data_IF_404203244369
#
_entry.id   IF_404203244369
#
_cell.length_a   1.000
_cell.length_b   1.000
_cell.length_c   1.000
_cell.angle_alpha   90.00
_cell.angle_beta   90.00
_cell.angle_gamma   90.00
#
_symmetry.space_group_name_H-M   'P 1'
#
loop_
_entity.id
_entity.type
_entity.pdbx_description
1 polymer ?
#
# COMPACT_ATOMS: atom_id res chain seq x y z
N UNK A 1 18.51 -2.05 -4.64
CA UNK A 1 17.68 -2.69 -3.34
C UNK A 1 16.77 -3.02 -4.42
N UNK A 2 16.38 -4.48 -3.83
CA UNK A 2 15.43 -5.38 -4.62
C UNK A 2 13.66 -4.56 -4.67
N UNK A 3 12.69 -4.77 -5.29
CA UNK A 3 11.70 -4.14 -5.51
C UNK A 3 11.05 -5.50 -6.46
N UNK A 4 9.34 -5.13 -6.07
CA UNK A 4 8.37 -6.10 -7.42
C UNK A 4 9.15 -5.21 -8.68
N UNK A 5 8.56 -6.23 -9.59
CA UNK A 5 8.94 -6.10 -11.04
C UNK A 5 7.55 -5.82 -11.56
N UNK A 6 6.98 -4.99 -12.22
CA UNK A 6 5.40 -4.71 -12.46
C UNK A 6 4.32 -4.39 -11.04
N UNK A 7 4.65 -4.19 -10.22
CA UNK A 7 3.98 -3.78 -9.16
C UNK A 7 3.42 -2.21 -9.42
N UNK A 8 2.12 -2.42 -10.21
CA UNK A 8 1.32 -0.97 -10.51
C UNK A 8 0.09 -1.45 -10.49
N UNK A 9 -0.85 -1.09 -10.85
CA UNK A 9 -2.18 -0.31 -11.59
C UNK A 9 -2.03 -1.40 -12.57
N UNK A 10 -3.06 -2.08 -13.21
CA UNK A 10 -3.40 -2.67 -14.36
C UNK A 10 -4.81 -1.56 -14.90
N UNK A 11 -4.48 -1.13 -16.05
CA UNK A 11 -5.84 -0.62 -16.67
C UNK A 11 -6.99 -1.46 -17.18
N UNK A 12 -6.20 -2.59 -17.81
CA UNK A 12 -7.66 -3.40 -18.24
C UNK A 12 -8.33 -4.62 -17.28
N UNK A 13 -7.35 -4.13 -15.75
CA UNK A 13 -8.22 -4.76 -14.68
C UNK A 13 -9.65 -3.85 -13.96
N UNK A 14 -9.54 -2.30 -13.94
CA UNK A 14 -9.99 -1.60 -13.59
C UNK A 14 -11.70 -2.08 -13.68
N UNK A 15 -12.86 -1.29 -12.89
CA UNK A 15 -14.25 -1.85 -13.65
C UNK A 15 -15.05 -1.65 -14.52
N UNK A 16 -15.88 -1.98 -14.56
CA UNK A 16 -16.23 -1.39 -16.06
C UNK A 16 -17.52 -0.35 -15.98
N UNK A 17 -17.28 0.94 -16.51
CA UNK A 17 -17.40 2.08 -16.23
C UNK A 17 -19.07 2.21 -16.26
N UNK A 18 -19.51 2.49 -14.90
CA UNK A 18 -20.64 2.22 -14.54
C UNK A 18 -20.98 1.34 -13.50
N UNK A 19 -20.10 0.88 -13.30
CA UNK A 19 -20.26 -0.70 -12.42
C UNK A 19 -19.49 0.17 -10.94
N UNK A 20 -19.97 -0.36 -9.74
CA UNK A 20 -19.24 -0.55 -8.47
C UNK A 20 -19.23 1.94 -8.40
N UNK A 21 -19.51 2.14 -9.21
CA UNK A 21 -19.54 3.50 -8.96
C UNK A 21 -19.67 4.34 -7.54
N UNK A 22 -20.98 4.32 -6.92
CA UNK A 22 -20.92 4.27 -5.53
C UNK A 22 -20.07 4.27 -4.45
N UNK A 23 -19.71 2.68 -4.47
CA UNK A 23 -18.14 2.28 -3.92
C UNK A 23 -16.93 2.69 -3.96
N UNK A 24 -16.46 3.24 -5.46
CA UNK A 24 -15.68 4.36 -5.89
C UNK A 24 -15.62 5.55 -5.53
N UNK A 25 -16.70 6.08 -5.45
CA UNK A 25 -17.05 7.26 -5.41
C UNK A 25 -16.82 7.84 -3.40
N UNK A 26 -17.30 6.50 -2.40
CA UNK A 26 -17.02 6.88 -1.25
C UNK A 26 -15.96 5.96 -0.71
N UNK A 27 -14.83 5.98 -1.16
CA UNK A 27 -14.05 5.49 -1.55
C UNK A 27 -12.88 6.74 -1.83
N UNK A 28 -13.20 7.13 -2.70
CA UNK A 28 -12.68 8.40 -3.08
C UNK A 28 -12.91 9.58 -2.44
N UNK A 29 -14.32 10.13 -1.62
CA UNK A 29 -14.75 10.95 -0.64
C UNK A 29 -13.86 10.39 0.55
N UNK A 30 -13.32 9.12 1.23
CA UNK A 30 -12.95 9.50 2.41
C UNK A 30 -11.40 9.74 2.14
N UNK A 31 -10.90 9.18 0.70
CA UNK A 31 -9.63 9.11 0.52
C UNK A 31 -9.10 10.83 0.90
N UNK A 32 -10.26 11.88 -0.02
CA UNK A 32 -9.78 13.55 -0.04
C UNK A 32 -10.43 13.79 1.20
N UNK A 33 -10.93 13.23 2.36
CA UNK A 33 -11.35 13.85 3.89
C UNK A 33 -10.17 14.50 4.41
N UNK A 34 -10.35 15.68 5.34
CA UNK A 34 -9.47 16.20 5.85
C UNK A 34 -9.20 15.85 6.99
N UNK A 35 -10.58 15.07 7.72
CA UNK A 35 -10.51 14.37 8.97
C UNK A 35 -11.59 13.09 8.63
N UNK A 36 -10.65 12.26 8.11
CA UNK A 36 -10.77 11.00 8.16
C UNK A 36 -11.27 10.41 9.62
N UNK A 37 -11.87 9.22 9.80
CA UNK A 37 -11.99 8.60 11.09
C UNK A 37 -10.88 7.66 10.89
N UNK A 38 -10.29 7.38 10.22
CA UNK A 38 -8.85 6.43 9.76
C UNK A 38 -8.46 6.76 8.47
N UNK A 39 -6.84 6.56 8.34
CA UNK A 39 -6.14 6.91 7.41
C UNK A 39 -6.01 5.61 6.58
N UNK A 40 -6.47 4.27 6.64
CA UNK A 40 -7.04 2.97 6.70
C UNK A 40 -8.45 2.54 5.87
N UNK A 41 -8.60 2.55 4.52
CA UNK A 41 -9.66 2.00 4.33
C UNK A 41 -9.55 0.35 3.56
N UNK A 42 -10.37 -0.50 4.38
CA UNK A 42 -10.17 -1.85 4.35
C UNK A 42 -11.31 -2.72 3.72
N UNK A 43 -11.40 -2.87 2.36
CA UNK A 43 -12.59 -3.37 1.50
C UNK A 43 -12.59 -5.05 1.52
N UNK A 44 -13.32 -5.74 2.55
CA UNK A 44 -13.45 -6.97 2.68
C UNK A 44 -14.30 -7.44 2.01
N UNK A 45 -14.63 -8.84 1.31
CA UNK A 45 -15.16 -9.86 0.54
C UNK A 45 -14.38 -10.89 0.18
N UNK A 46 -15.28 -12.15 -0.73
CA UNK A 46 -15.24 -13.29 -1.02
C UNK A 46 -14.41 -12.96 -2.18
N UNK A 47 -14.08 -14.08 -2.66
CA UNK A 47 -13.18 -14.28 -3.94
C UNK A 47 -14.46 -14.15 -5.02
N UNK A 48 -13.72 -13.34 -5.96
CA UNK A 48 -14.58 -13.40 -7.05
C UNK A 48 -15.59 -11.41 -7.02
N UNK A 49 -15.28 -11.84 -5.89
CA UNK A 49 -16.46 -9.96 -5.67
C UNK A 49 -15.99 -8.84 -6.35
N UNK A 50 -14.72 -8.27 -7.30
CA UNK A 50 -14.52 -7.46 -7.95
C UNK A 50 -13.99 -6.50 -7.04
N UNK A 51 -13.22 -7.14 -6.07
CA UNK A 51 -12.39 -6.06 -5.25
C UNK A 51 -10.92 -5.45 -5.80
N UNK A 52 -10.27 -6.40 -6.61
CA UNK A 52 -9.27 -5.75 -7.15
C UNK A 52 -9.59 -4.91 -8.60
N UNK A 53 -10.74 -5.35 -9.10
CA UNK A 53 -11.11 -4.25 -9.87
C UNK A 53 -11.53 -3.00 -9.45
N UNK A 54 -11.90 -2.75 -8.30
CA UNK A 54 -11.72 -1.39 -7.44
C UNK A 54 -10.60 -1.21 -7.24
N UNK A 55 -9.48 -1.76 -6.65
CA UNK A 55 -8.42 -1.58 -6.28
C UNK A 55 -7.70 -0.58 -7.78
N UNK A 56 -7.94 -1.44 -8.51
CA UNK A 56 -7.29 -0.98 -9.85
C UNK A 56 -7.75 0.14 -10.37
N UNK A 57 -9.14 0.58 -10.27
CA UNK A 57 -9.76 1.69 -10.42
C UNK A 57 -9.41 2.82 -9.64
N UNK A 58 -9.32 2.84 -8.64
CA UNK A 58 -8.97 4.09 -7.53
C UNK A 58 -7.85 4.09 -7.53
N UNK A 59 -6.75 2.93 -7.84
CA UNK A 59 -4.93 3.61 -8.20
C UNK A 59 -5.02 4.23 -9.50
N UNK A 60 -5.50 4.00 -10.64
CA UNK A 60 -5.58 4.58 -11.66
C UNK A 60 -6.05 5.82 -11.68
N UNK A 61 -7.66 6.53 -10.83
CA UNK A 61 -8.26 7.20 -10.93
C UNK A 61 -6.72 8.49 -9.82
N UNK A 62 -6.36 8.39 -8.52
CA UNK A 62 -5.52 9.01 -8.01
C UNK A 62 -4.12 8.99 -8.93
N UNK A 63 -3.46 8.08 -9.69
CA UNK A 63 -2.39 7.94 -11.11
C UNK A 63 -2.65 9.21 -11.50
N UNK A 64 -3.76 9.15 -12.47
CA UNK A 64 -4.45 10.19 -13.62
C UNK A 64 -4.51 11.51 -12.62
N UNK A 65 -4.43 11.84 -11.12
CA UNK A 65 -4.67 13.23 -10.66
C UNK A 65 -3.36 13.52 -9.99
N UNK A 66 -2.21 12.38 -10.41
CA UNK A 66 -0.63 12.76 -9.99
C UNK A 66 -0.64 12.30 -8.09
N UNK A 67 -1.69 11.57 -7.67
CA UNK A 67 -1.62 11.72 -6.02
C UNK A 67 -1.57 10.38 -5.50
N UNK A 68 -1.26 9.19 -6.73
CA UNK A 68 -1.16 7.67 -6.27
C UNK A 68 0.34 7.92 -5.92
N UNK A 69 0.63 7.78 -4.40
CA UNK A 69 2.13 6.85 -3.58
C UNK A 69 2.50 6.09 -4.86
N UNK A 70 1.61 5.02 -3.92
CA UNK A 70 2.29 3.37 -4.71
C UNK A 70 1.06 2.52 -4.94
N UNK A 71 0.98 0.98 -5.37
CA UNK A 71 0.21 0.23 -5.71
C UNK A 71 0.93 -1.14 -5.77
N UNK A 72 0.36 -1.95 -4.76
CA UNK A 72 0.93 -3.61 -5.27
C UNK A 72 -0.24 -4.14 -4.73
N UNK A 73 -0.08 -5.34 -5.55
CA UNK A 73 -0.95 -6.51 -5.25
C UNK A 73 -0.18 -7.80 -5.12
N UNK A 74 -0.79 -8.58 -4.02
CA UNK A 74 -0.11 -9.42 -3.66
C UNK A 74 -0.90 -10.63 -4.27
N UNK A 75 -0.24 -11.59 -5.07
CA UNK A 75 -0.42 -12.77 -5.50
C UNK A 75 0.53 -13.78 -5.30
N UNK A 76 -0.20 -14.98 -4.60
CA UNK A 76 0.03 -16.46 -3.98
C UNK A 76 0.74 -17.09 -5.09
N UNK A 77 2.25 -17.36 -4.74
CA UNK A 77 2.63 -18.07 -5.82
C UNK A 77 3.58 -17.39 -6.45
N UNK A 78 3.65 -15.79 -6.55
CA UNK A 78 4.37 -14.61 -7.78
C UNK A 78 5.25 -14.55 -6.46
N UNK A 79 6.42 -15.23 -6.54
CA UNK A 79 7.59 -14.79 -6.29
C UNK A 79 8.07 -12.98 -6.99
N UNK A 80 7.62 -12.40 -7.68
CA UNK A 80 7.57 -11.15 -7.92
C UNK A 80 6.97 -10.03 -7.02
N UNK A 81 6.05 -10.25 -6.60
CA UNK A 81 5.00 -9.89 -5.50
C UNK A 81 4.98 -10.62 -3.97
N UNK A 82 5.74 -11.00 -3.89
CA UNK A 82 6.07 -11.14 -2.26
C UNK A 82 6.13 -10.26 -1.23
N UNK A 83 5.92 -10.61 -0.15
CA UNK A 83 6.20 -9.94 1.15
C UNK A 83 7.03 -9.11 1.63
N UNK A 84 8.52 -10.00 1.05
CA UNK A 84 9.66 -9.37 1.19
C UNK A 84 10.11 -8.28 0.32
N UNK A 85 9.26 -7.47 -1.02
CA UNK A 85 9.06 -6.79 -1.57
C UNK A 85 8.31 -5.79 -1.58
N UNK A 86 7.30 -5.74 -0.82
CA UNK A 86 6.41 -5.13 -0.30
C UNK A 86 6.49 -3.73 0.00
N UNK A 87 7.31 -3.14 1.37
CA UNK A 87 8.45 -2.00 1.77
C UNK A 87 9.17 -1.46 0.74
N UNK A 88 10.86 -2.24 0.33
CA UNK A 88 10.84 -1.64 -0.71
C UNK A 88 10.25 -1.33 -2.12
N UNK A 89 9.13 -1.58 -2.54
CA UNK A 89 8.78 -0.87 -4.03
C UNK A 89 8.03 0.00 -3.06
N UNK A 90 7.34 0.11 -2.36
CA UNK A 90 6.82 1.24 -1.69
C UNK A 90 7.68 2.70 -1.44
N UNK A 91 8.81 1.96 -0.90
CA UNK A 91 9.94 3.11 -0.44
C UNK A 91 10.09 3.42 -1.93
N UNK A 92 10.64 2.86 -3.02
CA UNK A 92 11.27 3.20 -4.39
C UNK A 92 10.61 4.10 -5.09
N UNK A 93 9.06 3.78 -4.76
CA UNK A 93 8.14 4.67 -5.44
C UNK A 93 7.03 6.06 -4.95
N UNK A 94 7.68 6.09 -3.47
CA UNK A 94 7.58 7.18 -3.04
C UNK A 94 9.09 8.28 -2.63
N UNK A 95 10.16 7.70 -3.26
CA UNK A 95 11.43 8.29 -3.49
C UNK A 95 11.10 8.72 -4.88
N UNK A 96 10.33 8.36 -5.84
CA UNK A 96 10.61 8.67 -7.14
C UNK A 96 9.45 10.05 -7.34
N UNK A 97 8.62 10.21 -6.29
CA UNK A 97 7.53 11.58 -6.49
C UNK A 97 8.35 12.78 -5.36
N UNK A 98 9.24 12.50 -4.41
CA UNK A 98 9.73 13.21 -3.18
C UNK A 98 11.50 13.17 -2.99
N UNK A 99 12.02 14.38 -3.51
CA UNK A 99 13.71 14.18 -3.19
C UNK A 99 13.98 14.00 -2.15
N UNK A 100 13.77 14.28 -1.23
CA UNK A 100 14.08 14.26 0.50
C UNK A 100 13.92 12.77 0.96
N UNK A 101 12.67 12.18 0.17
CA UNK A 101 12.55 10.49 0.44
C UNK A 101 13.69 9.83 0.03
N UNK A 102 14.36 10.65 -1.30
CA UNK A 102 14.94 9.84 -2.04
C UNK A 102 16.43 10.21 -1.67
N UNK A 103 16.45 10.84 -1.06
CA UNK A 103 18.12 11.24 -0.33
C UNK A 103 18.33 10.60 0.57
N UNK A 104 17.08 10.32 1.68
CA UNK A 104 16.94 9.69 2.72
C UNK A 104 17.15 7.84 2.42
N UNK A 105 16.26 7.30 1.36
CA UNK A 105 16.09 5.88 1.19
C UNK A 105 17.69 5.88 0.29
N UNK A 106 18.57 6.95 0.08
CA UNK A 106 19.85 6.83 -0.73
C UNK A 106 20.98 6.48 0.71
N UNK A 107 20.66 7.09 1.91
CA UNK A 107 21.16 6.86 2.94
C UNK A 107 21.16 5.63 3.59
N UNK A 108 19.98 4.88 3.44
CA UNK A 108 19.38 3.85 4.28
C UNK A 108 20.32 2.50 3.74
N UNK A 109 20.26 3.08 1.71
CA UNK A 109 21.17 1.72 0.92
C UNK A 109 22.39 1.70 0.56
N UNK A 110 22.97 2.67 1.50
CA UNK A 110 25.07 2.57 1.48
C UNK A 110 24.82 1.40 2.11
N UNK A 111 24.24 1.09 3.25
CA UNK A 111 24.79 -0.23 3.63
C UNK A 111 24.24 -1.06 2.77
N UNK A 112 25.15 -1.91 2.19
CA UNK A 112 24.85 -3.16 1.35
C UNK A 112 24.07 -4.32 2.01
N UNK A 113 24.17 -4.46 2.95
CA UNK A 113 23.38 -5.62 4.02
C UNK A 113 21.65 -5.15 4.05
N UNK A 114 21.61 -3.75 3.75
CA UNK A 114 20.08 -3.42 3.64
C UNK A 114 19.85 -3.35 2.57
N UNK A 115 20.21 -3.64 1.14
CA UNK A 115 20.12 -3.36 -0.07
C UNK A 115 19.42 -5.08 -0.32
N UNK A 116 19.53 -5.92 0.07
CA UNK A 116 19.19 -7.29 -0.12
C UNK A 116 18.35 -7.93 1.31
N UNK A 117 18.18 -7.32 2.47
CA UNK A 117 17.69 -7.70 3.37
C UNK A 117 16.02 -8.32 2.89
N UNK A 118 16.01 -9.22 3.77
CA UNK A 118 14.36 -9.76 3.27
C UNK A 118 13.53 -9.97 4.97
N UNK A 119 14.38 -8.85 5.69
CA UNK A 119 13.72 -9.02 7.22
C UNK A 119 12.86 -7.94 7.30
N UNK A 120 11.87 -7.99 7.69
CA UNK A 120 10.63 -6.79 7.45
C UNK A 120 10.07 -5.74 8.53
N UNK A 121 11.20 -5.78 9.47
CA UNK A 121 11.60 -5.14 10.28
C UNK A 121 12.26 -3.77 10.21
N UNK A 122 13.68 -4.43 9.36
CA UNK A 122 14.57 -3.93 8.93
C UNK A 122 13.91 -2.90 7.81
N UNK A 123 13.67 -3.83 7.10
CA UNK A 123 13.05 -3.22 5.87
C UNK A 123 12.08 -1.96 6.06
N UNK A 124 11.16 -2.21 7.09
CA UNK A 124 9.76 -1.26 7.35
C UNK A 124 10.48 0.02 8.68
N UNK A 125 11.77 -0.12 9.34
CA UNK A 125 12.56 1.02 9.95
C UNK A 125 12.81 1.92 9.33
N UNK A 126 14.44 1.03 7.64
CA UNK A 126 14.52 1.77 7.46
C UNK A 126 14.21 1.94 5.97
N UNK A 127 13.35 1.56 5.66
CA UNK A 127 12.71 2.26 3.91
C UNK A 127 11.60 2.99 4.66
N UNK A 128 10.42 2.79 5.43
CA UNK A 128 9.20 3.38 5.69
C UNK A 128 9.31 4.47 6.91
N UNK A 129 9.81 4.06 7.83
CA UNK A 129 9.81 5.33 8.92
C UNK A 129 10.99 6.40 8.66
N UNK A 130 11.93 5.87 8.94
CA UNK A 130 13.09 6.89 8.43
C UNK A 130 12.72 7.85 7.44
N UNK A 131 12.10 7.53 5.99
CA UNK A 131 11.98 7.58 4.38
C UNK A 131 10.43 9.00 4.80
N UNK A 132 9.28 8.37 5.70
CA UNK A 132 8.91 9.54 6.02
C UNK A 132 8.56 10.28 6.99
N UNK A 133 9.63 10.50 7.66
CA UNK A 133 9.92 11.42 8.77
C UNK A 133 10.45 12.54 7.94
N UNK A 134 10.78 12.11 6.51
CA UNK A 134 11.83 13.35 5.53
C UNK A 134 10.43 13.95 4.72
N UNK A 135 9.26 13.08 4.69
CA UNK A 135 8.85 13.10 3.51
C UNK A 135 7.90 14.81 3.63
N UNK A 136 8.08 15.47 2.50
CA UNK A 136 7.18 16.70 2.36
C UNK A 136 6.44 16.76 1.17
N UNK A 137 5.72 15.50 0.72
CA UNK A 137 5.20 15.57 -0.50
C UNK A 137 3.46 16.18 -0.07
N UNK A 138 2.96 17.30 -0.58
CA UNK A 138 1.85 18.43 -0.19
C UNK A 138 0.74 17.37 -1.06
N UNK A 139 -0.26 17.31 -0.39
CA UNK A 139 -1.45 17.11 -0.64
C UNK A 139 -2.20 15.64 -0.38
N UNK A 140 -3.10 15.22 -0.69
CA UNK A 140 -3.78 13.40 -0.15
C UNK A 140 -2.65 12.83 -1.46
N UNK A 141 -2.25 11.49 -0.70
CA UNK A 141 -1.65 10.57 -1.16
C UNK A 141 -2.06 9.37 -0.95
N UNK A 142 -2.52 8.84 -1.84
CA UNK A 142 -2.85 7.10 -2.09
C UNK A 142 -1.90 5.87 -2.26
N UNK A 143 -1.95 4.99 -1.40
CA UNK A 143 -1.17 3.97 -1.47
C UNK A 143 -2.33 2.74 -1.26
N UNK A 144 -1.94 1.99 -2.04
CA UNK A 144 -2.84 0.83 -2.87
C UNK A 144 -2.74 -0.42 -2.57
N UNK A 145 -3.34 -1.54 -2.06
CA UNK A 145 -2.75 -2.89 -1.25
C UNK A 145 -3.75 -3.74 -1.52
N UNK A 146 -3.55 -4.31 -2.80
CA UNK A 146 -5.06 -5.45 -3.21
C UNK A 146 -4.34 -6.60 -2.92
N UNK A 147 -4.85 -7.33 -2.73
CA UNK A 147 -5.46 -8.83 -2.33
C UNK A 147 -4.54 -9.34 -0.99
N UNK A 148 -4.66 -8.52 0.20
CA UNK A 148 -3.75 -8.54 1.09
C UNK A 148 -4.16 -10.20 1.82
N UNK A 149 -5.23 -10.88 1.91
CA UNK A 149 -4.98 -12.23 1.89
C UNK A 149 -4.14 -13.45 1.07
N UNK A 150 -3.50 -12.83 0.32
CA UNK A 150 -2.64 -13.89 -0.69
C UNK A 150 -1.27 -13.28 -0.12
N UNK A 151 -0.77 -12.05 1.03
CA UNK A 151 0.69 -12.69 1.17
C UNK A 151 0.49 -13.37 1.80
N UNK A 152 2.03 -13.94 1.65
CA UNK A 152 1.98 -15.69 2.55
C UNK A 152 3.46 -15.16 2.98
N UNK A 153 3.70 -16.39 3.98
CA UNK A 153 5.09 -16.04 4.79
C UNK A 153 5.17 -16.51 5.74
N UNK A 154 6.60 -16.64 6.58
CA UNK A 154 6.06 -16.76 7.93
C UNK A 154 6.33 -14.83 8.77
N UNK A 155 6.91 -14.01 7.71
CA UNK A 155 6.53 -12.42 8.69
C UNK A 155 5.39 -12.18 8.38
N UNK A 156 3.90 -12.93 7.85
CA UNK A 156 2.93 -12.23 7.30
C UNK A 156 2.51 -11.64 8.83
N UNK A 157 2.32 -12.25 10.26
CA UNK A 157 1.94 -12.13 11.27
C UNK A 157 2.05 -10.38 11.35
N UNK A 158 3.51 -10.30 11.29
CA UNK A 158 4.16 -9.10 11.83
C UNK A 158 3.83 -7.95 11.13
N UNK A 159 4.26 -8.57 9.75
CA UNK A 159 3.74 -7.35 8.79
C UNK A 159 2.49 -7.08 8.70
N UNK A 160 1.31 -7.67 8.94
CA UNK A 160 0.07 -7.35 9.73
C UNK A 160 -0.05 -6.09 10.58
N UNK A 161 1.00 -6.50 11.51
CA UNK A 161 0.95 -5.45 12.61
C UNK A 161 1.61 -4.34 12.31
N UNK A 162 2.94 -4.40 11.69
CA UNK A 162 3.49 -2.94 11.00
C UNK A 162 2.68 -1.82 10.54
N UNK A 163 1.56 -2.90 9.55
CA UNK A 163 0.64 -1.92 8.07
C UNK A 163 -0.54 -1.36 9.36
N UNK A 164 -1.57 -2.10 10.57
CA UNK A 164 -2.35 -1.52 11.26
C UNK A 164 -1.69 -0.48 12.17
N UNK A 165 -0.68 -0.91 12.46
CA UNK A 165 0.23 0.40 13.23
C UNK A 165 0.78 1.56 12.70
N UNK A 166 0.94 0.95 11.41
CA UNK A 166 1.74 2.48 10.43
C UNK A 166 1.14 4.02 10.49
N UNK A 167 2.08 3.80 11.35
CA UNK A 167 2.09 5.79 11.14
C UNK A 167 2.41 6.62 10.40
N UNK A 168 1.24 7.48 9.81
CA UNK A 168 1.63 7.60 8.19
C UNK A 168 1.16 9.90 8.27
N UNK A 169 2.02 10.53 7.65
CA UNK A 169 1.63 11.77 7.42
C UNK A 169 0.39 12.07 7.68
N UNK A 170 -0.35 12.97 7.89
CA UNK A 170 -1.74 13.49 7.45
C UNK A 170 -2.45 13.22 6.10
N UNK A 171 -1.72 13.76 5.26
CA UNK A 171 -1.66 13.50 3.67
C UNK A 171 -1.97 12.03 3.48
N UNK A 172 -1.68 11.40 3.54
CA UNK A 172 -1.27 9.75 3.62
C UNK A 172 -2.86 9.07 4.30
N UNK A 173 -2.89 8.40 2.79
CA UNK A 173 -4.20 7.02 2.94
C UNK A 173 -3.79 5.95 2.24
N UNK A 174 -4.16 4.82 2.88
CA UNK A 174 -3.97 3.66 2.52
C UNK A 174 -5.24 3.00 2.04
N UNK A 175 -5.36 2.36 0.95
CA UNK A 175 -6.94 1.51 0.48
C UNK A 175 -5.92 0.57 0.73
N UNK A 176 -6.73 -1.05 1.18
CA UNK A 176 -6.76 -2.29 1.09
C UNK A 176 -7.63 -3.32 0.76
N UNK A 177 -7.65 -4.26 0.11
CA UNK A 177 -8.40 -5.44 -0.01
C UNK A 177 -7.85 -6.25 0.16
N UNK A 178 -8.87 -7.22 0.80
CA UNK A 178 -8.82 -8.57 1.03
C UNK A 178 -9.95 -9.26 1.71
N UNK A 179 -9.53 -10.83 1.55
CA UNK A 179 -10.60 -11.88 2.23
C UNK A 179 -10.84 -11.41 3.66
N UNK A 180 -11.88 -11.44 4.00
CA UNK A 180 -12.23 -11.23 5.38
C UNK A 180 -11.68 -12.19 6.67
N UNK A 181 -10.31 -12.57 6.16
CA UNK A 181 -9.74 -14.15 7.01
C UNK A 181 -9.59 -13.60 8.20
N UNK A 182 -9.31 -14.11 9.28
CA UNK A 182 -9.54 -14.10 10.68
C UNK A 182 -8.49 -13.18 11.15
N UNK A 183 -7.00 -13.48 10.71
CA UNK A 183 -5.62 -13.11 11.05
C UNK A 183 -6.18 -11.52 10.39
N UNK A 184 -6.64 -11.09 9.77
CA UNK A 184 -6.79 -9.60 8.81
C UNK A 184 -7.69 -8.72 10.14
N UNK A 185 -9.06 -9.70 10.01
CA UNK A 185 -10.19 -9.16 11.05
C UNK A 185 -9.30 -8.78 12.47
N UNK A 186 -8.34 -9.48 12.73
CA UNK A 186 -7.84 -9.61 14.33
C UNK A 186 -6.57 -8.81 13.90
N UNK A 187 -5.93 -8.32 13.04
CA UNK A 187 -4.85 -7.20 12.78
C UNK A 187 -5.66 -5.84 12.72
N UNK A 188 -6.87 -5.54 11.84
CA UNK A 188 -7.60 -4.17 11.52
C UNK A 188 -8.75 -4.26 12.55
N UNK A 189 -8.88 -4.79 13.66
CA UNK A 189 -10.15 -4.72 14.18
C UNK A 189 -9.99 -3.40 15.13
N UNK A 190 -9.00 -2.08 15.47
CA UNK A 190 -9.14 -1.22 15.90
C UNK A 190 -8.62 -0.24 14.70
N UNK A 191 -9.00 -0.58 13.70
CA UNK A 191 -9.34 0.40 12.70
C UNK A 191 -10.75 0.42 12.39
N UNK A 192 -11.08 1.36 12.81
CA UNK A 192 -12.58 1.85 12.60
C UNK A 192 -12.74 2.30 11.09
N UNK A 193 -13.70 1.37 10.10
CA UNK A 193 -14.27 2.05 8.66
C UNK A 193 -15.23 2.59 9.06
#
# INVERSE_FOLDING_TARGET
>A
MLYANGARYKSGKQCIPGTRARVLDDIIGWAFSEEPDSHICLLLGPAGSGKSAIAHSIAGIFASLGRLGSSFCFVRGDNSCRLTLFFPTLARDLAHRDPKIKEALGHAIKDPSLRKTEDIMDQFNNFIVQTMHECSIVGHILLVIDALDECVGESRKQFLKLLAGLKLPDNFRVFITSRPDKDIRTAFSQVHI
#
